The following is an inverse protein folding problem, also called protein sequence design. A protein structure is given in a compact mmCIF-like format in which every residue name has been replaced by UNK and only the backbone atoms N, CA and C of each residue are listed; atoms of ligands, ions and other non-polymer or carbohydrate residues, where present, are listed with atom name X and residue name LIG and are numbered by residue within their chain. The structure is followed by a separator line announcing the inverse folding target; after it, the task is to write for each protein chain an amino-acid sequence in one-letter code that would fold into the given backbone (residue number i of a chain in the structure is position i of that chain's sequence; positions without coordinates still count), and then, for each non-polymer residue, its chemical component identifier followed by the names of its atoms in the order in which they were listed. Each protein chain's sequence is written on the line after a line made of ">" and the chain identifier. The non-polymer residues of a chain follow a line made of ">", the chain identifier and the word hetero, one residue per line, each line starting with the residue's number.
data_IF_702996065417
#
_entry.id   IF_702996065417
#
_cell.length_a   1.000
_cell.length_b   1.000
_cell.length_c   1.000
_cell.angle_alpha   90.00
_cell.angle_beta   90.00
_cell.angle_gamma   90.00
#
_symmetry.space_group_name_H-M   'P 1'
#
loop_
_entity.id
_entity.type
_entity.pdbx_description
1 polymer ?
#
# COMPACT_ATOMS: atom_id res chain seq x y z
N UNK A 1 -2.33 -0.05 14.39
CA UNK A 1 -2.53 1.37 14.30
C UNK A 1 -3.96 1.43 14.25
N UNK A 2 -4.40 2.80 14.19
CA UNK A 2 -6.28 2.77 14.08
C UNK A 2 -6.44 2.91 12.80
N UNK A 3 -7.50 2.50 12.02
CA UNK A 3 -8.21 3.06 10.83
C UNK A 3 -7.96 4.38 10.70
N UNK A 4 -7.45 4.94 9.58
CA UNK A 4 -7.35 5.95 9.14
C UNK A 4 -8.89 6.48 8.78
N UNK A 5 -8.83 7.89 8.63
CA UNK A 5 -10.12 8.92 8.18
C UNK A 5 -10.08 8.31 6.50
N UNK A 6 -11.45 8.63 6.12
CA UNK A 6 -11.99 8.63 4.96
C UNK A 6 -10.56 9.78 4.15
N UNK A 7 -10.94 10.68 4.27
CA UNK A 7 -10.28 11.92 3.52
C UNK A 7 -8.59 11.94 3.42
N UNK A 8 -8.19 10.72 4.99
CA UNK A 8 -6.71 10.59 4.47
C UNK A 8 -6.50 9.36 3.64
N UNK A 9 -6.87 8.32 3.36
CA UNK A 9 -7.44 7.34 2.58
C UNK A 9 -7.19 7.93 1.05
N UNK A 10 -8.33 9.10 0.86
CA UNK A 10 -8.37 9.90 -0.29
C UNK A 10 -7.21 10.55 -0.93
N UNK A 11 -6.58 11.09 0.18
CA UNK A 11 -5.30 11.88 -0.01
C UNK A 11 -4.01 11.12 -0.44
N UNK A 12 -4.58 10.15 0.50
CA UNK A 12 -3.40 9.14 -0.08
C UNK A 12 -3.05 8.19 -1.26
N UNK A 13 -4.56 8.17 -1.67
CA UNK A 13 -4.55 7.56 -3.14
C UNK A 13 -4.03 8.96 -4.45
N UNK A 14 -4.25 10.32 -4.02
CA UNK A 14 -3.88 11.34 -4.62
C UNK A 14 -2.32 11.23 -4.62
N UNK A 15 -1.88 11.48 -3.47
CA UNK A 15 -0.47 11.74 -3.32
C UNK A 15 0.20 9.91 -3.84
N UNK A 16 -0.22 8.78 -3.74
CA UNK A 16 0.30 7.39 -4.32
C UNK A 16 0.14 7.95 -5.57
N UNK A 17 -0.88 8.71 -6.61
CA UNK A 17 -0.50 8.45 -8.42
C UNK A 17 0.77 9.62 -8.45
N UNK A 18 0.96 10.50 -7.71
CA UNK A 18 2.22 11.42 -7.39
C UNK A 18 3.40 10.74 -7.23
N UNK A 19 3.33 9.91 -6.55
CA UNK A 19 4.84 9.60 -6.21
C UNK A 19 4.90 7.88 -7.29
N UNK A 20 3.93 7.31 -8.03
CA UNK A 20 4.20 6.46 -8.68
C UNK A 20 4.25 7.39 -10.44
N UNK A 21 4.24 8.31 -10.48
CA UNK A 21 4.62 9.50 -11.81
C UNK A 21 5.90 9.42 -11.63
N UNK A 22 7.31 9.19 -10.84
CA UNK A 22 8.28 9.02 -10.17
C UNK A 22 9.37 10.07 -10.64
N UNK A 23 9.16 11.47 -10.66
CA UNK A 23 9.47 12.39 -11.20
C UNK A 23 10.41 13.00 -9.85
N UNK A 24 10.09 13.07 -8.82
CA UNK A 24 11.17 13.10 -7.30
C UNK A 24 10.64 11.84 -6.45
N UNK A 25 12.04 12.20 -5.27
CA UNK A 25 11.48 11.00 -4.14
C UNK A 25 10.45 11.34 -3.56
N UNK A 26 9.72 9.84 -3.51
CA UNK A 26 8.39 9.80 -2.35
C UNK A 26 8.27 10.79 -1.09
N UNK A 27 9.77 10.42 -0.12
CA UNK A 27 9.52 11.27 0.86
C UNK A 27 9.55 12.98 0.72
N UNK A 28 9.97 13.50 -0.29
CA UNK A 28 10.12 15.06 -0.72
C UNK A 28 8.35 15.47 -1.20
N UNK A 29 7.80 14.25 -2.04
CA UNK A 29 6.52 14.78 -2.34
C UNK A 29 5.63 14.64 -0.76
N UNK A 30 6.05 13.69 0.16
CA UNK A 30 5.22 13.89 1.25
C UNK A 30 5.80 14.83 1.89
N UNK A 31 7.05 15.46 2.05
CA UNK A 31 7.14 16.49 2.57
C UNK A 31 6.53 18.14 2.28
N UNK A 32 6.77 17.84 0.68
CA UNK A 32 6.08 19.89 0.27
C UNK A 32 4.45 19.30 0.51
N UNK A 33 3.94 17.93 0.49
CA UNK A 33 2.24 18.05 0.88
C UNK A 33 2.49 18.46 2.79
N UNK A 34 3.34 17.89 3.47
CA UNK A 34 2.77 18.29 4.60
C UNK A 34 3.62 19.49 4.95
N UNK A 35 4.51 20.46 4.49
CA UNK A 35 4.56 21.89 4.50
C UNK A 35 3.71 22.89 4.18
N UNK A 36 2.42 22.05 2.83
CA UNK A 36 1.74 23.02 2.52
C UNK A 36 0.09 23.05 3.20
N UNK A 37 0.12 22.15 3.87
CA UNK A 37 -0.89 21.70 5.23
C UNK A 37 -0.75 21.41 6.66
N UNK A 38 -0.02 22.55 6.98
CA UNK A 38 0.80 22.89 8.55
C UNK A 38 -0.55 22.71 9.46
N UNK A 39 -2.10 22.42 9.06
CA UNK A 39 -2.91 21.97 9.84
C UNK A 39 -2.93 20.33 10.52
N UNK A 40 -2.53 19.79 9.45
CA UNK A 40 -2.37 17.99 9.43
C UNK A 40 -1.03 17.67 10.89
N UNK A 41 -2.29 17.37 11.90
CA UNK A 41 -1.21 16.93 12.99
C UNK A 41 -0.18 15.80 12.83
N UNK A 42 0.22 15.44 13.80
CA UNK A 42 1.36 14.40 13.43
C UNK A 42 0.83 12.63 13.46
N UNK A 43 -0.66 13.17 13.54
CA UNK A 43 -1.32 11.53 13.58
C UNK A 43 -1.79 11.33 12.45
N UNK A 44 -2.09 12.48 11.20
CA UNK A 44 -2.35 12.32 9.87
C UNK A 44 -1.11 12.13 9.01
N UNK A 45 -0.21 12.36 9.83
CA UNK A 45 1.26 12.56 8.62
C UNK A 45 1.10 11.08 8.57
N UNK A 46 1.47 10.39 10.09
CA UNK A 46 1.77 8.76 10.61
C UNK A 46 0.80 8.54 9.58
N UNK A 47 -0.09 8.22 9.13
CA UNK A 47 -1.39 7.63 8.87
C UNK A 47 -0.87 7.90 7.02
N UNK A 48 -0.67 9.01 6.48
CA UNK A 48 -0.46 9.18 5.02
C UNK A 48 0.74 8.66 4.81
N UNK A 49 2.03 8.43 5.20
CA UNK A 49 3.11 7.86 5.44
C UNK A 49 3.40 6.09 5.19
N UNK A 50 2.44 5.71 6.52
CA UNK A 50 2.01 4.69 6.43
C UNK A 50 1.24 3.86 5.36
N UNK A 51 0.33 4.44 4.58
CA UNK A 51 -0.35 4.02 3.56
C UNK A 51 0.46 3.81 2.28
N UNK A 52 1.38 5.32 2.22
CA UNK A 52 1.95 5.03 1.05
C UNK A 52 3.54 4.21 1.21
N UNK A 53 4.21 4.34 2.42
CA UNK A 53 5.40 3.29 2.62
C UNK A 53 5.00 2.08 2.64
N UNK A 54 3.25 1.94 3.13
CA UNK A 54 3.11 0.34 2.47
C UNK A 54 2.95 -0.33 1.86
N UNK A 55 2.46 0.57 0.95
CA UNK A 55 2.41 0.26 -0.79
C UNK A 55 4.05 -0.14 -1.56
N UNK A 56 4.41 0.79 -1.32
CA UNK A 56 6.03 1.04 -1.77
C UNK A 56 7.01 -0.19 -0.97
N UNK A 57 6.80 -0.41 0.46
CA UNK A 57 7.53 -1.57 0.81
C UNK A 57 6.94 -2.98 0.57
N UNK A 58 6.13 -3.07 -0.17
CA UNK A 58 5.25 -4.21 -1.12
C UNK A 58 4.94 -4.28 -2.76
N UNK A 59 5.61 -3.44 -2.71
CA UNK A 59 5.21 -2.94 -4.38
C UNK A 59 5.26 -4.10 -5.27
N UNK A 60 5.97 -5.42 -5.37
CA UNK A 60 6.19 -6.23 -6.49
C UNK A 60 4.56 -7.36 -5.97
N UNK A 61 4.33 -7.11 -4.26
CA UNK A 61 3.31 -8.30 -4.11
C UNK A 61 2.09 -7.72 -4.27
N UNK A 62 1.68 -6.58 -3.89
CA UNK A 62 0.76 -6.29 -4.04
C UNK A 62 0.14 -5.78 -5.39
N UNK A 63 0.61 -5.37 -6.64
CA UNK A 63 0.80 -4.71 -7.72
C UNK A 63 0.57 -6.35 -8.74
N UNK A 64 1.31 -7.41 -8.08
CA UNK A 64 0.70 -8.92 -8.35
C UNK A 64 -0.30 -9.75 -8.40
N UNK A 65 -0.99 -8.65 -7.01
CA UNK A 65 -2.53 -9.26 -6.69
C UNK A 65 -3.63 -8.50 -7.25
N UNK A 66 -3.04 -6.69 -6.92
CA UNK A 66 -4.74 -6.16 -7.47
C UNK A 66 -3.99 -5.26 -8.69
N UNK A 67 -3.11 -5.30 -9.23
CA UNK A 67 -2.77 -4.71 -10.40
C UNK A 67 -2.19 -3.02 -9.73
N UNK A 68 -2.43 -2.25 -11.07
CA UNK A 68 -1.25 -0.69 -10.35
C UNK A 68 -1.86 0.60 -10.47
N UNK A 69 -3.38 0.06 -9.85
CA UNK A 69 -4.15 1.50 -9.68
C UNK A 69 -4.28 1.63 -7.60
N UNK A 70 -3.89 2.51 -8.04
CA UNK A 70 -3.41 3.39 -7.00
C UNK A 70 -4.79 3.08 -5.57
N UNK A 71 -5.89 3.65 -6.04
CA UNK A 71 -6.81 3.04 -4.98
C UNK A 71 -7.20 1.55 -4.72
N UNK A 72 -6.44 0.47 -5.62
CA UNK A 72 -6.46 -0.88 -5.27
C UNK A 72 -5.60 -1.49 -4.72
N UNK A 73 -4.03 -0.67 -4.26
CA UNK A 73 -2.68 -0.75 -3.96
C UNK A 73 -2.81 -0.36 -2.57
N UNK A 74 -3.52 1.24 -2.24
CA UNK A 74 -4.01 1.67 -1.01
C UNK A 74 -5.23 0.61 0.01
N UNK A 75 -6.04 0.28 -1.06
CA UNK A 75 -7.10 -0.16 -0.31
C UNK A 75 -6.49 -1.63 0.30
N UNK A 76 -5.25 -2.41 -0.41
CA UNK A 76 -4.82 -3.46 -0.18
C UNK A 76 -3.69 -3.38 1.02
N UNK A 77 -3.52 -2.16 1.56
CA UNK A 77 -2.79 -2.17 2.56
C UNK A 77 -3.32 -1.81 3.41
N UNK A 78 -5.04 -0.90 3.39
CA UNK A 78 -5.36 -0.77 4.94
C UNK A 78 -5.77 -1.95 4.75
N UNK A 79 -6.31 -3.51 4.02
CA UNK A 79 -6.59 -4.84 4.46
C UNK A 79 -5.48 -5.16 5.29
N UNK A 80 -4.38 -5.21 4.67
CA UNK A 80 -3.56 -6.44 5.60
C UNK A 80 -2.71 -5.17 6.55
N UNK A 81 -2.65 -4.29 6.88
CA UNK A 81 -1.72 -3.25 7.71
C UNK A 81 -3.02 -3.06 8.75
N UNK A 82 -4.32 -2.68 8.75
CA UNK A 82 -4.82 -2.14 9.62
C UNK A 82 -5.83 -3.07 9.47
N UNK A 83 -6.00 -3.74 9.11
CA UNK A 83 -7.15 -4.89 9.69
C UNK A 83 -8.99 -4.63 9.06
N UNK A 84 -8.83 -3.71 8.05
CA UNK A 84 -10.09 -3.27 7.46
C UNK A 84 -10.96 -4.52 6.22
N UNK A 85 -11.65 -4.85 6.77
CA UNK A 85 -12.55 -5.81 6.05
C UNK A 85 -12.91 -5.24 5.09
N UNK A 86 -14.28 -5.71 4.18
CA UNK A 86 -14.72 -5.25 2.79
C UNK A 86 -16.07 -3.86 3.34
N UNK A 87 -16.80 -4.03 4.65
CA UNK A 87 -17.43 -3.49 4.98
C UNK A 87 -16.20 -2.25 6.00
N UNK A 88 -15.35 -1.79 6.45
CA UNK A 88 -14.55 -0.56 6.82
C UNK A 88 -13.97 -0.40 5.84
N UNK A 89 -13.79 -1.17 4.38
CA UNK A 89 -13.31 -0.39 3.04
C UNK A 89 -14.67 0.54 2.53
N UNK A 90 -15.64 -0.03 2.15
CA UNK A 90 -16.83 0.66 1.76
C UNK A 90 -17.12 2.26 2.40
N UNK A 91 -16.40 2.18 3.52
CA UNK A 91 -16.72 3.26 4.73
C UNK A 91 -15.80 4.29 4.45
N UNK A 92 -14.91 3.23 3.82
CA UNK A 92 -13.42 4.49 2.99
C UNK A 92 -13.59 4.89 2.01
N UNK A 93 -14.53 4.73 1.19
CA UNK A 93 -15.27 5.42 0.33
C UNK A 93 -14.15 4.53 -1.40
N UNK A 94 -14.31 3.14 -0.82
CA UNK A 94 -13.82 1.89 -1.72
C UNK A 94 -15.28 1.22 -2.31
N UNK A 95 -16.11 1.74 -3.77
CA UNK A 95 -16.86 0.75 -4.32
C UNK A 95 -16.82 -0.58 -4.30
N UNK A 96 -15.72 -1.13 -4.64
CA UNK A 96 -16.28 -2.44 -5.30
C UNK A 96 -15.77 -3.38 -3.61
N UNK A 97 -15.03 -2.57 -2.58
CA UNK A 97 -14.51 -3.46 -1.88
C UNK A 97 -14.85 -4.61 -1.58
N UNK A 98 -15.72 -5.33 -1.48
CA UNK A 98 -15.85 -7.13 -1.10
C UNK A 98 -15.22 -7.71 -2.72
N UNK A 99 -15.19 -7.19 -3.70
CA UNK A 99 -14.20 -8.23 -5.00
C UNK A 99 -12.97 -7.83 -5.07
N UNK A 100 -12.42 -6.65 -3.69
CA UNK A 100 -10.86 -6.32 -3.79
C UNK A 100 -10.62 -7.12 -2.30
N UNK A 101 -10.88 -7.26 -1.58
CA UNK A 101 -11.07 -8.31 -0.68
C UNK A 101 -10.80 -9.58 -1.35
N UNK A 102 -11.63 -10.25 -1.76
CA UNK A 102 -11.57 -11.29 -2.17
C UNK A 102 -10.38 -11.87 -3.39
N UNK A 103 -10.40 -10.69 -4.17
CA UNK A 103 -9.32 -10.59 -4.99
C UNK A 103 -7.92 -10.49 -4.00
N UNK A 104 -7.69 -9.85 -2.95
CA UNK A 104 -6.72 -9.95 -2.02
C UNK A 104 -6.39 -11.48 -1.60
N UNK A 105 -7.60 -11.67 -0.81
CA UNK A 105 -7.49 -13.85 -0.26
C UNK A 105 -7.52 -14.71 -1.14
N UNK A 106 -7.49 -14.82 -2.14
CA UNK A 106 -7.82 -15.37 -3.39
C UNK A 106 -6.43 -15.89 -3.67
N UNK A 107 -6.15 -18.01 -3.63
CA UNK A 107 -4.82 -17.93 -3.72
C UNK A 107 -4.37 -17.87 -4.65
N UNK A 108 -2.99 -16.96 -5.03
CA UNK A 108 -2.19 -17.12 -6.03
C UNK A 108 -0.65 -17.41 -5.79
N UNK A 109 -0.31 -18.76 -6.97
CA UNK A 109 0.38 -19.50 -7.15
C UNK A 109 1.79 -18.19 -7.72
N UNK A 110 1.90 -17.09 -6.71
CA UNK A 110 3.25 -16.28 -7.03
C UNK A 110 4.68 -16.50 -6.82
N UNK A 111 5.38 -16.13 -8.00
CA UNK A 111 6.66 -16.60 -7.25
C UNK A 111 6.94 -16.03 -5.92
N UNK A 112 8.04 -17.29 -5.59
CA UNK A 112 8.78 -16.78 -4.16
C UNK A 112 9.01 -15.58 -3.66
N UNK A 113 9.97 -14.87 -4.47
CA UNK A 113 10.64 -13.51 -4.91
C UNK A 113 9.38 -12.52 -4.60
N UNK A 114 8.13 -12.83 -5.43
CA UNK A 114 7.10 -11.74 -5.60
C UNK A 114 6.38 -11.55 -3.70
N UNK A 115 5.76 -12.96 -3.49
CA UNK A 115 5.32 -13.41 -2.43
C UNK A 115 6.35 -12.90 -1.04
N UNK A 116 7.38 -12.92 -0.95
CA UNK A 116 7.92 -12.15 0.22
C UNK A 116 9.04 -11.01 -0.05
N UNK A 117 8.58 -10.33 -1.47
CA UNK A 117 9.12 -9.30 -1.79
C UNK A 117 10.37 -8.79 -1.78
N UNK A 118 11.07 -9.93 -2.16
CA UNK A 118 12.47 -9.90 -2.13
C UNK A 118 12.94 -9.78 -3.75
N UNK A 119 14.23 -9.06 -4.21
CA UNK A 119 15.06 -8.78 -5.38
C UNK A 119 14.88 -9.92 -5.92
N UNK A 120 15.21 -9.80 -6.79
CA UNK A 120 15.01 -11.18 -7.93
C UNK A 120 16.93 -12.12 -7.58
N UNK A 121 17.50 -11.11 -7.61
CA UNK A 121 19.33 -10.99 -7.48
C UNK A 121 19.16 -11.65 -5.92
N UNK A 122 18.90 -11.33 -4.91
CA UNK A 122 19.15 -11.97 -3.49
C UNK A 122 18.35 -12.98 -3.63
N UNK A 123 17.00 -13.76 -3.81
CA UNK A 123 16.32 -14.90 -3.74
C UNK A 123 17.22 -15.89 -4.10
N UNK A 124 17.61 -16.47 -5.00
CA UNK A 124 18.40 -16.99 -5.57
C UNK A 124 19.44 -17.44 -4.26
N UNK A 125 20.25 -16.32 -3.52
CA UNK A 125 21.18 -16.49 -3.02
C UNK A 125 19.90 -16.99 -0.91
N UNK A 126 19.13 -16.54 -0.66
CA UNK A 126 18.18 -16.91 0.13
C UNK A 126 17.55 -18.45 0.30
N UNK A 127 17.17 -18.79 -1.20
CA UNK A 127 17.31 -20.00 -1.28
C UNK A 127 17.99 -21.08 -0.94
N UNK A 128 18.97 -20.99 -1.18
CA UNK A 128 20.48 -21.77 -0.77
C UNK A 128 20.46 -22.32 0.14
N UNK A 129 20.23 -20.94 1.26
CA UNK A 129 20.69 -20.82 2.70
C UNK A 129 19.45 -21.68 3.74
N UNK A 130 18.51 -22.29 2.87
CA UNK A 130 17.16 -22.40 3.64
C UNK A 130 17.39 -24.25 3.61
N UNK A 131 17.01 -24.55 5.31
CA UNK A 131 16.72 -25.57 5.38
C UNK A 131 15.99 -26.23 4.44
N UNK A 132 16.28 -27.67 4.11
CA UNK A 132 15.17 -28.98 2.82
C UNK A 132 13.86 -28.80 3.82
#
# INVERSE_FOLDING_TARGET
>A
MKTPHPTQVRQAIVLLEEVMARQVPADAILASHFRRHKQMGGRDRAHLSALIYGVLRNWQSLRARVGDQPPALIGAVLHGQFNCDASALTRLGFDDAAALVAQLEAPRDLPWTVRTNLPALMAADFKATLPE
#
